data_IF_654431245180
#
_entry.id   IF_654431245180
#
_cell.length_a   1.000
_cell.length_b   1.000
_cell.length_c   1.000
_cell.angle_alpha   90.00
_cell.angle_beta   90.00
_cell.angle_gamma   90.00
#
_symmetry.space_group_name_H-M   'P 1'
#
loop_
_entity.id
_entity.type
_entity.pdbx_description
1 polymer ?
2 non-polymer ?
3 non-polymer ?
4 non-polymer ?
5 water ?
#
# COMPACT_ATOMS: atom_id res chain seq x y z
N UNK A 26 15.83 22.70 1.45
CA UNK A 26 15.55 22.28 0.04
C UNK A 26 14.06 22.42 -0.33
N UNK A 27 13.83 22.92 -1.54
CA UNK A 27 12.49 23.02 -2.10
C UNK A 27 11.87 21.65 -2.39
N UNK A 28 10.57 21.53 -2.21
CA UNK A 28 9.82 20.43 -2.82
C UNK A 28 9.72 20.64 -4.32
N UNK A 29 9.64 19.55 -5.07
CA UNK A 29 9.65 19.56 -6.52
C UNK A 29 8.83 18.38 -7.02
N UNK A 30 7.53 18.43 -6.76
CA UNK A 30 6.62 17.33 -7.03
C UNK A 30 5.92 17.53 -8.36
N UNK A 31 5.84 16.47 -9.17
CA UNK A 31 5.11 16.56 -10.43
C UNK A 31 3.63 16.65 -10.20
N UNK A 32 2.93 17.47 -10.97
CA UNK A 32 1.46 17.55 -10.88
C UNK A 32 0.75 16.42 -11.63
N UNK A 33 1.48 15.64 -12.41
CA UNK A 33 0.94 14.43 -13.01
C UNK A 33 1.67 13.19 -12.54
N UNK A 34 0.96 12.08 -12.55
CA UNK A 34 1.55 10.82 -12.11
C UNK A 34 2.49 10.25 -13.18
N UNK A 35 3.17 9.18 -12.84
CA UNK A 35 4.16 8.61 -13.78
C UNK A 35 3.55 7.86 -14.95
N UNK A 36 2.30 7.44 -14.80
CA UNK A 36 1.62 6.69 -15.85
C UNK A 36 1.29 7.64 -16.99
N UNK A 37 1.71 7.31 -18.22
CA UNK A 37 1.25 8.14 -19.34
C UNK A 37 -0.27 7.98 -19.57
N UNK A 38 -0.95 9.05 -19.91
CA UNK A 38 -2.39 9.02 -20.09
C UNK A 38 -3.09 8.32 -18.93
N UNK A 39 -2.91 8.88 -17.73
CA UNK A 39 -3.60 8.32 -16.59
C UNK A 39 -5.12 8.37 -16.75
N UNK A 40 -5.83 7.43 -16.16
CA UNK A 40 -7.28 7.48 -16.17
C UNK A 40 -7.77 8.76 -15.51
N UNK A 41 -9.01 9.16 -15.81
CA UNK A 41 -9.61 10.31 -15.16
C UNK A 41 -9.57 10.15 -13.66
N UNK A 42 -9.91 8.95 -13.17
CA UNK A 42 -9.88 8.70 -11.73
C UNK A 42 -8.48 8.80 -11.13
N UNK A 43 -7.48 8.31 -11.84
CA UNK A 43 -6.11 8.40 -11.34
C UNK A 43 -5.60 9.83 -11.31
N UNK A 44 -5.97 10.59 -12.34
CA UNK A 44 -5.69 12.03 -12.41
C UNK A 44 -6.25 12.73 -11.17
N UNK A 45 -7.52 12.46 -10.88
CA UNK A 45 -8.22 13.09 -9.78
C UNK A 45 -7.58 12.69 -8.45
N UNK A 46 -7.30 11.40 -8.28
CA UNK A 46 -6.71 10.90 -7.04
C UNK A 46 -5.31 11.50 -6.82
N UNK A 47 -4.47 11.49 -7.85
CA UNK A 47 -3.14 12.05 -7.74
C UNK A 47 -3.20 13.54 -7.42
N UNK A 48 -4.06 14.28 -8.13
CA UNK A 48 -4.21 15.69 -7.86
C UNK A 48 -4.68 15.96 -6.46
N UNK A 49 -5.60 15.15 -5.96
CA UNK A 49 -6.05 15.29 -4.58
C UNK A 49 -4.86 15.13 -3.62
N UNK A 50 -4.05 14.10 -3.85
CA UNK A 50 -2.86 13.92 -3.02
C UNK A 50 -1.90 15.12 -3.12
N UNK A 51 -1.60 15.57 -4.33
CA UNK A 51 -0.67 16.71 -4.48
C UNK A 51 -1.20 17.97 -3.81
N UNK A 52 -2.48 18.25 -4.01
CA UNK A 52 -3.07 19.48 -3.47
C UNK A 52 -3.17 19.50 -1.96
N UNK A 53 -3.38 18.33 -1.33
CA UNK A 53 -3.50 18.25 0.11
C UNK A 53 -2.19 17.96 0.84
N UNK A 54 -1.19 17.49 0.10
CA UNK A 54 0.10 17.19 0.71
C UNK A 54 0.68 18.44 1.34
N UNK A 55 1.05 18.32 2.60
CA UNK A 55 1.65 19.37 3.43
C UNK A 55 0.65 20.30 4.09
N UNK A 56 -0.62 20.16 3.75
CA UNK A 56 -1.69 20.96 4.38
C UNK A 56 -2.66 20.15 5.19
N UNK A 57 -2.82 18.89 4.87
CA UNK A 57 -3.75 17.98 5.57
C UNK A 57 -3.17 16.59 5.52
N UNK A 58 -3.69 15.71 6.37
CA UNK A 58 -3.22 14.33 6.51
C UNK A 58 -4.42 13.45 6.31
N UNK A 59 -4.32 12.51 5.38
CA UNK A 59 -5.44 11.63 5.03
C UNK A 59 -5.46 10.42 5.96
N UNK A 60 -6.59 10.23 6.63
CA UNK A 60 -6.78 9.10 7.54
C UNK A 60 -6.99 7.78 6.76
N UNK A 61 -6.49 6.67 7.29
CA UNK A 61 -6.58 5.37 6.65
C UNK A 61 -6.68 4.26 7.67
N UNK A 62 -7.10 3.09 7.18
CA UNK A 62 -7.07 1.88 8.00
C UNK A 62 -6.97 0.66 7.10
N UNK A 63 -6.16 -0.30 7.51
CA UNK A 63 -6.06 -1.59 6.85
C UNK A 63 -7.21 -2.49 7.28
N UNK A 64 -7.62 -3.35 6.35
CA UNK A 64 -8.56 -4.42 6.65
C UNK A 64 -7.94 -5.80 6.41
N UNK A 65 -8.55 -6.85 6.93
CA UNK A 65 -8.08 -8.23 6.81
C UNK A 65 -8.85 -9.03 5.77
N UNK A 66 -8.19 -9.36 4.68
CA UNK A 66 -8.78 -10.21 3.66
C UNK A 66 -8.67 -11.67 4.06
N UNK A 67 -9.56 -12.48 3.51
CA UNK A 67 -9.65 -13.89 3.85
C UNK A 67 -11.11 -14.33 3.80
N UNK A 68 -11.44 -15.33 4.61
CA UNK A 68 -12.76 -15.94 4.53
C UNK A 68 -13.83 -15.31 5.37
N UNK A 69 -13.61 -14.10 5.88
CA UNK A 69 -14.54 -13.45 6.83
C UNK A 69 -15.18 -12.21 6.14
N UNK A 70 -16.38 -12.42 5.56
CA UNK A 70 -17.08 -11.34 4.84
C UNK A 70 -17.38 -10.16 5.76
N UNK A 71 -17.78 -10.43 7.01
CA UNK A 71 -18.05 -9.35 8.01
C UNK A 71 -16.86 -8.48 8.35
N UNK A 72 -15.68 -9.02 8.22
CA UNK A 72 -14.47 -8.30 8.57
C UNK A 72 -14.06 -7.29 7.54
N UNK A 73 -14.64 -7.37 6.36
CA UNK A 73 -14.10 -6.61 5.27
C UNK A 73 -14.14 -5.10 5.45
N UNK A 74 -15.05 -4.59 6.29
CA UNK A 74 -15.06 -3.18 6.64
C UNK A 74 -15.02 -2.94 8.15
N UNK A 75 -14.50 -3.91 8.88
CA UNK A 75 -14.48 -3.87 10.32
C UNK A 75 -13.90 -2.56 10.85
N UNK A 76 -12.67 -2.26 10.43
CA UNK A 76 -11.89 -1.12 10.98
C UNK A 76 -12.54 0.21 10.59
N UNK A 77 -12.93 0.41 9.30
CA UNK A 77 -13.64 1.65 8.99
C UNK A 77 -14.96 1.79 9.75
N UNK A 78 -15.71 0.72 9.91
CA UNK A 78 -16.98 0.76 10.59
C UNK A 78 -16.77 1.11 12.05
N UNK A 79 -15.77 0.51 12.69
CA UNK A 79 -15.46 0.85 14.08
C UNK A 79 -15.17 2.33 14.21
N UNK A 80 -14.37 2.83 13.29
CA UNK A 80 -14.03 4.25 13.31
C UNK A 80 -15.26 5.15 13.14
N UNK A 81 -16.17 4.79 12.26
CA UNK A 81 -17.40 5.56 12.09
C UNK A 81 -18.18 5.63 13.41
N UNK A 82 -18.37 4.49 14.05
CA UNK A 82 -19.23 4.42 15.22
C UNK A 82 -18.59 5.05 16.43
N UNK A 83 -17.28 4.90 16.58
CA UNK A 83 -16.55 5.30 17.78
C UNK A 83 -15.95 6.67 17.70
N UNK A 84 -15.50 7.05 16.52
CA UNK A 84 -14.83 8.34 16.35
C UNK A 84 -15.59 9.30 15.47
N UNK A 85 -16.74 8.87 14.95
CA UNK A 85 -17.64 9.74 14.22
C UNK A 85 -17.44 9.83 12.72
N UNK A 86 -16.41 9.18 12.17
CA UNK A 86 -16.08 9.29 10.76
C UNK A 86 -15.31 8.05 10.31
N UNK A 87 -15.57 7.64 9.08
CA UNK A 87 -14.77 6.62 8.42
C UNK A 87 -13.45 7.23 7.95
N UNK A 88 -12.40 6.44 7.88
CA UNK A 88 -11.16 6.92 7.28
C UNK A 88 -11.38 7.19 5.80
N UNK A 89 -10.59 8.10 5.27
CA UNK A 89 -10.69 8.39 3.83
C UNK A 89 -10.11 7.30 2.95
N UNK A 90 -9.15 6.56 3.51
CA UNK A 90 -8.41 5.50 2.83
C UNK A 90 -8.64 4.14 3.54
N UNK A 91 -8.84 3.12 2.70
CA UNK A 91 -8.97 1.74 3.16
C UNK A 91 -7.89 0.88 2.51
N UNK A 92 -7.28 0.03 3.32
CA UNK A 92 -6.24 -0.90 2.84
C UNK A 92 -6.75 -2.30 2.55
N UNK A 93 -6.34 -2.83 1.41
CA UNK A 93 -6.72 -4.15 0.94
C UNK A 93 -5.48 -4.86 0.40
N UNK A 94 -5.48 -6.20 0.46
CA UNK A 94 -4.32 -7.04 0.14
C UNK A 94 -4.73 -8.22 -0.71
N UNK A 95 -4.06 -8.38 -1.84
CA UNK A 95 -4.22 -9.55 -2.75
C UNK A 95 -3.57 -10.88 -2.25
N UNK A 96 -3.12 -10.95 -1.01
CA UNK A 96 -2.38 -12.11 -0.52
C UNK A 96 -3.00 -13.45 -0.79
N UNK A 97 -4.33 -13.60 -0.82
CA UNK A 97 -4.94 -14.91 -1.09
C UNK A 97 -5.38 -15.11 -2.55
N UNK A 98 -5.14 -14.11 -3.38
CA UNK A 98 -5.59 -14.16 -4.75
C UNK A 98 -4.85 -15.21 -5.62
N UNK A 99 -3.61 -15.48 -5.21
CA UNK A 99 -2.79 -16.54 -5.80
C UNK A 99 -2.08 -17.27 -4.70
N UNK A 100 -1.69 -18.51 -4.99
CA UNK A 100 -0.81 -19.24 -4.11
C UNK A 100 -1.22 -20.68 -3.92
N UNK A 101 -0.23 -21.47 -3.51
CA UNK A 101 -0.43 -22.86 -3.17
C UNK A 101 -1.52 -23.01 -2.13
N UNK A 102 -2.54 -23.80 -2.44
CA UNK A 102 -3.56 -24.11 -1.46
C UNK A 102 -4.54 -22.98 -1.19
N UNK A 103 -4.55 -21.94 -2.03
CA UNK A 103 -5.43 -20.78 -1.80
C UNK A 103 -6.71 -20.85 -2.65
N UNK A 104 -6.97 -21.99 -3.28
CA UNK A 104 -8.17 -22.18 -4.10
C UNK A 104 -9.45 -21.87 -3.36
N UNK A 105 -9.49 -22.17 -2.07
CA UNK A 105 -10.67 -21.88 -1.25
C UNK A 105 -11.06 -20.39 -1.33
N UNK A 106 -10.10 -19.53 -1.61
CA UNK A 106 -10.32 -18.10 -1.75
C UNK A 106 -10.51 -17.72 -3.21
N UNK A 107 -9.52 -17.97 -4.07
CA UNK A 107 -9.56 -17.42 -5.41
C UNK A 107 -10.51 -18.11 -6.35
N UNK A 108 -10.99 -19.31 -5.99
CA UNK A 108 -12.03 -20.01 -6.71
C UNK A 108 -13.38 -20.04 -6.02
N UNK A 109 -13.56 -19.23 -5.00
CA UNK A 109 -14.86 -19.16 -4.37
C UNK A 109 -15.47 -17.82 -4.71
N UNK A 110 -16.71 -17.81 -5.24
CA UNK A 110 -17.38 -16.54 -5.56
C UNK A 110 -17.56 -15.59 -4.33
N UNK A 111 -17.56 -16.14 -3.13
CA UNK A 111 -17.67 -15.27 -1.95
C UNK A 111 -16.43 -14.40 -1.71
N UNK A 112 -15.28 -14.80 -2.28
CA UNK A 112 -13.95 -14.24 -1.96
C UNK A 112 -13.10 -13.84 -3.18
N UNK A 113 -13.34 -14.41 -4.34
CA UNK A 113 -12.48 -14.17 -5.48
C UNK A 113 -12.56 -12.72 -5.95
N UNK A 114 -13.62 -11.99 -5.57
CA UNK A 114 -13.76 -10.57 -5.91
C UNK A 114 -13.79 -9.69 -4.66
N UNK A 115 -13.32 -10.22 -3.55
CA UNK A 115 -13.32 -9.51 -2.33
C UNK A 115 -12.51 -8.21 -2.41
N UNK A 116 -11.31 -8.26 -3.00
CA UNK A 116 -10.48 -7.07 -3.12
C UNK A 116 -11.09 -6.06 -4.10
N UNK A 117 -11.46 -6.51 -5.29
CA UNK A 117 -12.10 -5.64 -6.28
C UNK A 117 -13.35 -4.97 -5.68
N UNK A 118 -14.19 -5.76 -5.04
CA UNK A 118 -15.43 -5.21 -4.51
C UNK A 118 -15.23 -4.28 -3.36
N UNK A 119 -14.24 -4.56 -2.50
CA UNK A 119 -13.93 -3.66 -1.42
C UNK A 119 -13.39 -2.34 -1.94
N UNK A 120 -12.55 -2.40 -2.97
CA UNK A 120 -12.01 -1.19 -3.57
C UNK A 120 -13.10 -0.38 -4.27
N UNK A 121 -13.92 -1.05 -5.07
CA UNK A 121 -15.06 -0.43 -5.77
C UNK A 121 -15.96 0.27 -4.78
N UNK A 122 -16.31 -0.42 -3.72
CA UNK A 122 -17.23 0.10 -2.71
C UNK A 122 -16.67 1.35 -2.06
N UNK A 123 -15.39 1.35 -1.67
CA UNK A 123 -14.82 2.51 -1.02
C UNK A 123 -14.67 3.68 -1.99
N UNK A 124 -14.19 3.42 -3.19
CA UNK A 124 -14.10 4.44 -4.24
C UNK A 124 -15.46 5.06 -4.51
N UNK A 125 -16.50 4.24 -4.59
CA UNK A 125 -17.84 4.78 -4.89
C UNK A 125 -18.35 5.70 -3.79
N UNK A 126 -17.85 5.55 -2.57
CA UNK A 126 -18.19 6.41 -1.46
C UNK A 126 -17.33 7.66 -1.43
N UNK A 127 -16.37 7.76 -2.33
CA UNK A 127 -15.44 8.90 -2.37
C UNK A 127 -14.09 8.66 -1.70
N UNK A 128 -13.86 7.42 -1.26
CA UNK A 128 -12.62 7.09 -0.52
C UNK A 128 -11.53 6.62 -1.48
N UNK A 129 -10.39 6.31 -0.85
CA UNK A 129 -9.18 5.93 -1.55
C UNK A 129 -8.84 4.47 -1.24
N UNK A 130 -8.89 3.58 -2.24
CA UNK A 130 -8.42 2.20 -1.99
C UNK A 130 -6.90 2.19 -2.08
N UNK A 131 -6.27 1.56 -1.09
CA UNK A 131 -4.79 1.42 -1.06
C UNK A 131 -4.55 -0.09 -1.07
N UNK A 132 -4.05 -0.60 -2.19
CA UNK A 132 -3.85 -2.01 -2.39
C UNK A 132 -2.38 -2.37 -2.25
N UNK A 133 -2.16 -3.53 -1.63
CA UNK A 133 -0.84 -4.18 -1.57
C UNK A 133 -0.99 -5.66 -1.87
N UNK A 134 0.09 -6.40 -1.77
CA UNK A 134 0.06 -7.80 -2.16
C UNK A 134 1.19 -8.58 -1.46
N UNK A 135 0.89 -9.26 -0.37
CA UNK A 135 1.83 -10.22 0.18
C UNK A 135 1.84 -11.44 -0.74
N UNK A 136 2.80 -11.42 -1.66
CA UNK A 136 2.79 -12.26 -2.85
C UNK A 136 3.36 -13.65 -2.54
N UNK A 137 2.50 -14.63 -2.43
CA UNK A 137 2.92 -15.98 -2.06
C UNK A 137 3.77 -16.64 -3.15
N UNK A 138 4.80 -17.35 -2.68
CA UNK A 138 5.71 -18.16 -3.52
C UNK A 138 5.16 -18.48 -4.91
N UNK A 139 5.66 -17.78 -5.91
CA UNK A 139 5.09 -18.01 -7.25
C UNK A 139 5.30 -19.42 -7.82
N UNK A 140 6.29 -20.15 -7.30
CA UNK A 140 6.53 -21.55 -7.71
C UNK A 140 5.41 -22.45 -7.26
N UNK A 141 4.68 -22.07 -6.23
CA UNK A 141 3.65 -22.85 -5.59
C UNK A 141 4.25 -24.08 -4.84
N UNK A 142 5.56 -24.07 -4.61
CA UNK A 142 6.18 -25.14 -3.80
C UNK A 142 5.75 -25.01 -2.34
N UNK A 143 5.58 -23.77 -1.89
CA UNK A 143 5.11 -23.41 -0.54
C UNK A 143 4.02 -22.35 -0.76
N UNK A 144 3.32 -22.03 0.33
CA UNK A 144 2.39 -20.89 0.33
C UNK A 144 2.99 -19.62 0.93
N UNK A 145 4.31 -19.54 1.09
CA UNK A 145 4.94 -18.50 1.88
C UNK A 145 5.38 -17.32 1.04
N UNK A 146 5.25 -16.13 1.64
CA UNK A 146 5.91 -14.92 1.14
C UNK A 146 7.16 -14.57 1.95
N UNK A 147 7.27 -15.02 3.21
CA UNK A 147 8.45 -14.77 3.99
C UNK A 147 9.69 -15.45 3.44
N UNK A 148 10.82 -14.81 3.63
CA UNK A 148 12.10 -15.24 3.08
C UNK A 148 12.87 -16.07 4.10
N UNK A 149 14.00 -16.68 3.64
CA UNK A 149 14.80 -17.48 4.59
C UNK A 149 15.48 -16.69 5.72
N UNK A 150 15.51 -15.36 5.68
CA UNK A 150 16.10 -14.55 6.75
C UNK A 150 15.05 -13.92 7.65
N UNK A 151 13.78 -14.24 7.41
CA UNK A 151 12.67 -13.64 8.16
C UNK A 151 12.46 -14.19 9.54
N UNK A 152 12.95 -15.40 9.80
CA UNK A 152 12.63 -16.11 11.03
C UNK A 152 11.31 -16.87 11.01
N UNK A 153 10.58 -16.77 9.90
CA UNK A 153 9.29 -17.43 9.75
C UNK A 153 9.38 -18.55 8.72
N UNK A 154 8.36 -19.39 8.63
CA UNK A 154 8.29 -20.40 7.58
C UNK A 154 8.46 -19.72 6.23
N UNK A 155 9.42 -20.20 5.45
CA UNK A 155 9.91 -19.44 4.30
C UNK A 155 9.68 -20.11 2.97
N UNK A 156 9.78 -19.29 1.92
CA UNK A 156 9.92 -19.76 0.57
C UNK A 156 11.38 -19.65 0.14
N UNK A 157 11.79 -20.57 -0.75
CA UNK A 157 13.09 -20.52 -1.38
C UNK A 157 13.09 -19.78 -2.71
N UNK A 158 11.91 -19.30 -3.15
CA UNK A 158 11.77 -18.64 -4.41
C UNK A 158 12.83 -17.53 -4.59
N UNK A 159 13.54 -17.57 -5.72
CA UNK A 159 14.74 -16.78 -5.99
C UNK A 159 14.41 -15.62 -6.94
N UNK A 160 14.40 -14.41 -6.37
CA UNK A 160 14.08 -13.20 -7.15
C UNK A 160 15.06 -12.98 -8.30
N UNK A 161 16.33 -13.30 -8.09
CA UNK A 161 17.33 -13.13 -9.13
C UNK A 161 16.99 -13.98 -10.35
N UNK A 162 16.47 -15.18 -10.13
CA UNK A 162 16.01 -15.99 -11.25
C UNK A 162 14.70 -15.50 -11.86
N UNK A 163 13.81 -14.95 -11.01
CA UNK A 163 12.52 -14.49 -11.48
C UNK A 163 12.60 -13.35 -12.49
N UNK A 164 13.66 -12.56 -12.42
CA UNK A 164 13.80 -11.42 -13.31
C UNK A 164 14.55 -11.76 -14.62
N UNK A 165 14.99 -13.01 -14.76
CA UNK A 165 15.69 -13.44 -15.99
C UNK A 165 14.70 -14.11 -16.91
N UNK A 166 14.62 -13.62 -18.13
CA UNK A 166 13.65 -14.14 -19.09
C UNK A 166 13.85 -15.64 -19.35
N UNK A 167 12.76 -16.39 -19.34
CA UNK A 167 12.76 -17.80 -19.73
C UNK A 167 13.10 -18.80 -18.65
N UNK A 168 13.30 -18.35 -17.40
CA UNK A 168 13.45 -19.27 -16.27
C UNK A 168 12.07 -19.69 -15.79
N UNK A 169 12.03 -20.80 -15.07
CA UNK A 169 10.80 -21.24 -14.45
C UNK A 169 10.23 -20.16 -13.51
N UNK A 170 11.11 -19.50 -12.79
CA UNK A 170 10.67 -18.45 -11.87
C UNK A 170 10.05 -17.26 -12.62
N UNK A 171 10.63 -16.90 -13.75
CA UNK A 171 10.09 -15.83 -14.57
C UNK A 171 8.70 -16.18 -15.10
N UNK A 172 8.53 -17.41 -15.58
CA UNK A 172 7.22 -17.82 -16.04
C UNK A 172 6.19 -17.72 -14.90
N UNK A 173 6.59 -18.15 -13.71
CA UNK A 173 5.72 -18.17 -12.54
C UNK A 173 5.29 -16.77 -12.16
N UNK A 174 6.23 -15.83 -12.07
CA UNK A 174 5.79 -14.47 -11.70
C UNK A 174 4.88 -13.88 -12.77
N UNK A 175 5.11 -14.17 -14.04
CA UNK A 175 4.25 -13.59 -15.07
C UNK A 175 2.84 -14.19 -15.03
N UNK A 176 2.71 -15.46 -14.64
CA UNK A 176 1.39 -16.05 -14.46
C UNK A 176 0.65 -15.33 -13.34
N UNK A 177 1.31 -15.12 -12.21
CA UNK A 177 0.65 -14.47 -11.08
C UNK A 177 0.33 -13.00 -11.42
N UNK A 178 1.23 -12.32 -12.10
CA UNK A 178 1.00 -10.93 -12.47
C UNK A 178 -0.22 -10.83 -13.36
N UNK A 179 -0.42 -11.79 -14.26
CA UNK A 179 -1.63 -11.75 -15.10
C UNK A 179 -2.92 -11.83 -14.26
N UNK A 180 -2.94 -12.65 -13.21
CA UNK A 180 -4.10 -12.78 -12.35
C UNK A 180 -4.38 -11.46 -11.64
N UNK A 181 -3.36 -10.85 -11.06
CA UNK A 181 -3.58 -9.61 -10.35
C UNK A 181 -3.96 -8.51 -11.34
N UNK A 182 -3.31 -8.46 -12.50
CA UNK A 182 -3.70 -7.49 -13.54
C UNK A 182 -5.15 -7.66 -13.93
N UNK A 183 -5.67 -8.88 -13.99
CA UNK A 183 -7.08 -9.07 -14.32
C UNK A 183 -7.94 -8.35 -13.28
N UNK A 184 -7.57 -8.41 -12.02
CA UNK A 184 -8.33 -7.74 -10.98
C UNK A 184 -8.24 -6.23 -11.09
N UNK A 185 -7.04 -5.74 -11.32
CA UNK A 185 -6.84 -4.31 -11.47
C UNK A 185 -7.57 -3.77 -12.73
N UNK A 186 -7.64 -4.59 -13.77
CA UNK A 186 -8.38 -4.23 -15.01
C UNK A 186 -9.87 -4.13 -14.74
N UNK A 187 -10.41 -4.99 -13.91
CA UNK A 187 -11.81 -4.89 -13.48
C UNK A 187 -12.02 -3.52 -12.84
N UNK A 188 -11.11 -3.10 -11.95
CA UNK A 188 -11.20 -1.79 -11.35
C UNK A 188 -11.07 -0.71 -12.38
N UNK A 189 -10.10 -0.82 -13.30
CA UNK A 189 -9.92 0.18 -14.34
C UNK A 189 -11.22 0.37 -15.15
N UNK A 190 -11.82 -0.72 -15.55
CA UNK A 190 -13.02 -0.67 -16.37
C UNK A 190 -14.20 -0.12 -15.60
N UNK A 191 -14.20 -0.20 -14.28
CA UNK A 191 -15.22 0.43 -13.43
C UNK A 191 -14.91 1.89 -13.08
N UNK A 192 -13.80 2.44 -13.58
CA UNK A 192 -13.46 3.83 -13.32
C UNK A 192 -12.79 4.05 -11.97
N UNK A 193 -12.34 2.97 -11.33
CA UNK A 193 -11.70 3.03 -10.01
C UNK A 193 -10.19 3.21 -10.14
N UNK A 194 -9.63 4.14 -9.41
CA UNK A 194 -8.19 4.31 -9.29
C UNK A 194 -7.80 3.88 -7.89
N UNK A 195 -6.55 3.45 -7.77
CA UNK A 195 -6.04 2.98 -6.49
C UNK A 195 -4.61 3.42 -6.25
N UNK A 196 -4.25 3.51 -4.98
CA UNK A 196 -2.84 3.46 -4.59
C UNK A 196 -2.41 2.00 -4.69
N UNK A 197 -1.31 1.78 -5.41
CA UNK A 197 -0.80 0.43 -5.64
C UNK A 197 0.61 0.39 -5.06
N UNK A 198 0.80 -0.46 -4.07
CA UNK A 198 2.06 -0.51 -3.28
C UNK A 198 2.62 -1.94 -3.32
N UNK A 199 3.22 -2.30 -4.47
CA UNK A 199 3.74 -3.64 -4.65
C UNK A 199 5.11 -3.79 -4.03
N UNK A 200 5.53 -5.03 -3.81
CA UNK A 200 6.96 -5.30 -3.55
C UNK A 200 7.43 -4.48 -2.36
N UNK A 201 6.61 -4.47 -1.32
CA UNK A 201 6.77 -3.53 -0.24
C UNK A 201 7.73 -4.08 0.81
N UNK A 202 8.28 -3.17 1.62
CA UNK A 202 9.30 -3.49 2.62
C UNK A 202 10.44 -4.33 2.05
N UNK A 203 10.85 -4.05 0.84
CA UNK A 203 11.87 -4.88 0.17
C UNK A 203 13.18 -4.81 0.94
N UNK A 204 13.53 -3.65 1.46
CA UNK A 204 14.84 -3.47 2.07
C UNK A 204 14.98 -4.27 3.35
N UNK A 205 13.91 -4.70 3.99
CA UNK A 205 14.04 -5.56 5.17
C UNK A 205 14.53 -6.97 4.86
N UNK A 206 14.39 -7.37 3.61
CA UNK A 206 14.80 -8.68 3.08
C UNK A 206 14.03 -9.83 3.68
N UNK A 207 12.95 -9.56 4.41
CA UNK A 207 12.15 -10.60 5.02
C UNK A 207 11.06 -11.17 4.12
N UNK A 208 10.89 -10.57 2.93
CA UNK A 208 10.00 -11.09 1.88
C UNK A 208 10.83 -11.52 0.69
N UNK A 209 10.40 -12.53 -0.05
CA UNK A 209 11.24 -13.06 -1.11
C UNK A 209 11.65 -12.01 -2.13
N UNK A 210 10.81 -10.99 -2.36
CA UNK A 210 11.09 -10.01 -3.43
C UNK A 210 12.23 -9.07 -3.09
N UNK A 211 12.52 -8.89 -1.80
CA UNK A 211 13.71 -8.15 -1.41
C UNK A 211 14.88 -8.95 -0.90
N UNK A 212 14.70 -10.26 -0.77
CA UNK A 212 15.67 -11.14 -0.13
C UNK A 212 16.98 -11.18 -0.90
N UNK A 213 16.98 -10.96 -2.19
CA UNK A 213 18.21 -10.98 -2.99
C UNK A 213 18.82 -9.61 -3.16
N UNK A 214 18.25 -8.59 -2.53
CA UNK A 214 18.78 -7.24 -2.58
C UNK A 214 18.19 -6.34 -3.64
N UNK A 215 18.82 -5.18 -3.79
CA UNK A 215 18.29 -4.10 -4.58
C UNK A 215 18.22 -4.42 -6.05
N UNK A 216 19.18 -5.16 -6.58
CA UNK A 216 19.22 -5.38 -8.01
C UNK A 216 17.97 -6.12 -8.50
N UNK A 217 17.69 -7.27 -7.88
CA UNK A 217 16.49 -8.00 -8.24
C UNK A 217 15.22 -7.21 -7.97
N UNK A 218 15.18 -6.46 -6.89
CA UNK A 218 13.99 -5.69 -6.56
C UNK A 218 13.66 -4.69 -7.67
N UNK A 219 14.67 -3.95 -8.11
CA UNK A 219 14.45 -2.96 -9.15
C UNK A 219 14.03 -3.65 -10.47
N UNK A 220 14.62 -4.80 -10.79
CA UNK A 220 14.30 -5.51 -12.02
C UNK A 220 12.88 -6.06 -11.94
N UNK A 221 12.47 -6.52 -10.77
CA UNK A 221 11.08 -6.96 -10.53
C UNK A 221 10.11 -5.81 -10.69
N UNK A 222 10.43 -4.67 -10.10
CA UNK A 222 9.58 -3.49 -10.21
C UNK A 222 9.36 -3.13 -11.69
N UNK A 223 10.44 -3.10 -12.47
CA UNK A 223 10.33 -2.80 -13.88
C UNK A 223 9.48 -3.82 -14.63
N UNK A 224 9.70 -5.10 -14.36
CA UNK A 224 8.87 -6.10 -15.01
C UNK A 224 7.38 -5.87 -14.73
N UNK A 225 7.06 -5.61 -13.47
CA UNK A 225 5.66 -5.41 -13.09
C UNK A 225 5.12 -4.10 -13.63
N UNK A 226 5.91 -3.02 -13.55
CA UNK A 226 5.48 -1.72 -14.05
C UNK A 226 5.19 -1.79 -15.53
N UNK A 227 6.12 -2.36 -16.29
CA UNK A 227 5.92 -2.46 -17.72
C UNK A 227 4.75 -3.36 -18.08
N UNK A 228 4.66 -4.50 -17.44
CA UNK A 228 3.54 -5.40 -17.71
C UNK A 228 2.19 -4.76 -17.41
N UNK A 229 2.08 -4.13 -16.24
CA UNK A 229 0.81 -3.49 -15.88
C UNK A 229 0.50 -2.25 -16.71
N UNK A 230 1.45 -1.35 -16.80
CA UNK A 230 1.18 -0.05 -17.42
C UNK A 230 1.19 -0.17 -18.94
N UNK A 231 2.17 -0.87 -19.52
CA UNK A 231 2.29 -0.93 -20.98
C UNK A 231 1.52 -2.09 -21.54
N UNK A 232 1.83 -3.30 -21.13
CA UNK A 232 1.21 -4.47 -21.76
C UNK A 232 -0.30 -4.55 -21.48
N UNK A 233 -0.67 -4.26 -20.23
CA UNK A 233 -2.06 -4.40 -19.82
C UNK A 233 -2.84 -3.06 -19.79
N UNK A 234 -2.16 -1.98 -20.10
CA UNK A 234 -2.74 -0.62 -20.12
C UNK A 234 -3.54 -0.33 -18.86
N UNK A 235 -2.95 -0.67 -17.71
CA UNK A 235 -3.53 -0.31 -16.43
C UNK A 235 -3.07 1.08 -16.10
N UNK A 236 -3.86 2.07 -16.49
CA UNK A 236 -3.56 3.47 -16.33
C UNK A 236 -4.24 4.08 -15.10
N UNK A 237 -4.73 3.23 -14.19
CA UNK A 237 -5.52 3.64 -13.04
C UNK A 237 -4.76 3.49 -11.71
N UNK A 238 -3.43 3.38 -11.75
CA UNK A 238 -2.66 3.07 -10.55
C UNK A 238 -1.76 4.23 -10.18
N UNK A 239 -1.68 4.52 -8.89
CA UNK A 239 -0.75 5.48 -8.32
C UNK A 239 0.27 4.66 -7.53
N UNK A 240 1.53 4.70 -8.01
CA UNK A 240 2.54 3.71 -7.57
C UNK A 240 3.24 4.16 -6.31
N UNK A 241 3.18 3.32 -5.28
CA UNK A 241 3.79 3.65 -3.97
C UNK A 241 5.00 2.75 -3.69
N UNK A 242 6.19 3.35 -3.63
CA UNK A 242 7.42 2.66 -3.26
C UNK A 242 7.65 2.76 -1.75
N UNK A 243 7.75 1.61 -1.09
CA UNK A 243 7.95 1.58 0.35
C UNK A 243 9.46 1.66 0.63
N UNK A 244 9.87 2.72 1.33
CA UNK A 244 11.28 3.07 1.46
C UNK A 244 11.90 2.61 2.77
N UNK A 245 11.23 1.79 3.56
CA UNK A 245 11.68 1.40 4.87
C UNK A 245 10.49 1.23 5.78
N UNK A 246 10.72 0.93 7.05
CA UNK A 246 12.05 0.63 7.61
C UNK A 246 12.49 -0.78 7.18
N UNK A 247 13.81 -1.00 7.03
CA UNK A 247 14.92 -0.09 7.25
C UNK A 247 15.15 0.84 6.06
N UNK A 248 15.50 2.09 6.38
CA UNK A 248 15.75 3.12 5.37
C UNK A 248 17.20 3.20 4.91
N UNK A 249 18.14 2.64 5.68
CA UNK A 249 19.56 2.81 5.34
C UNK A 249 19.87 2.21 3.97
N UNK A 250 20.48 3.02 3.10
CA UNK A 250 20.85 2.60 1.78
C UNK A 250 19.70 2.46 0.79
N UNK A 251 18.53 3.00 1.13
CA UNK A 251 17.36 2.84 0.27
C UNK A 251 17.52 3.47 -1.13
N UNK A 252 18.39 4.47 -1.29
CA UNK A 252 18.57 5.08 -2.59
C UNK A 252 18.93 4.02 -3.64
N UNK A 253 19.67 2.98 -3.23
CA UNK A 253 20.08 1.96 -4.20
C UNK A 253 18.95 1.01 -4.57
N UNK A 254 17.90 1.00 -3.76
CA UNK A 254 16.70 0.19 -4.03
C UNK A 254 15.64 0.92 -4.87
N UNK A 255 15.78 2.24 -5.02
CA UNK A 255 14.74 3.06 -5.65
C UNK A 255 14.55 2.74 -7.12
N UNK A 256 13.32 2.43 -7.54
CA UNK A 256 13.11 2.13 -8.96
C UNK A 256 13.30 3.30 -9.92
N UNK A 257 13.25 4.52 -9.40
CA UNK A 257 13.40 5.74 -10.19
C UNK A 257 12.16 6.58 -10.23
N UNK A 258 12.35 7.87 -10.48
CA UNK A 258 11.28 8.83 -10.49
C UNK A 258 10.21 8.57 -11.54
N UNK A 259 10.53 7.85 -12.61
CA UNK A 259 9.60 7.52 -13.65
C UNK A 259 8.75 6.28 -13.40
N UNK A 260 8.93 5.64 -12.26
CA UNK A 260 8.22 4.41 -11.90
C UNK A 260 7.58 4.45 -10.50
N UNK A 261 7.59 5.63 -9.86
CA UNK A 261 7.09 5.81 -8.49
C UNK A 261 6.36 7.13 -8.40
N UNK A 262 5.17 7.11 -7.75
CA UNK A 262 4.43 8.34 -7.49
C UNK A 262 4.49 8.82 -6.06
N UNK A 263 4.64 7.90 -5.11
CA UNK A 263 4.59 8.20 -3.67
C UNK A 263 5.63 7.37 -2.95
N UNK A 264 6.30 7.97 -2.00
CA UNK A 264 7.20 7.28 -1.09
C UNK A 264 6.42 6.96 0.18
N UNK A 265 6.37 5.68 0.52
CA UNK A 265 5.71 5.26 1.74
C UNK A 265 6.69 4.69 2.74
N UNK A 266 6.49 5.02 4.01
CA UNK A 266 7.22 4.39 5.11
C UNK A 266 6.31 3.48 5.90
N UNK A 267 6.83 2.29 6.24
CA UNK A 267 6.20 1.33 7.15
C UNK A 267 7.00 1.38 8.44
N UNK A 268 6.49 2.11 9.42
CA UNK A 268 7.19 2.36 10.70
C UNK A 268 6.30 1.86 11.81
N UNK A 269 6.81 0.90 12.56
CA UNK A 269 6.12 0.38 13.73
C UNK A 269 6.86 0.83 14.99
N UNK A 270 6.38 1.91 15.57
CA UNK A 270 6.91 2.47 16.81
C UNK A 270 6.56 1.57 17.99
N UNK A 271 7.14 1.90 19.14
CA UNK A 271 6.73 1.25 20.36
C UNK A 271 5.21 1.34 20.48
N UNK A 272 4.56 0.30 20.97
CA UNK A 272 3.13 0.27 21.15
C UNK A 272 2.70 1.44 22.05
N UNK A 273 1.82 2.29 21.50
CA UNK A 273 1.33 3.45 22.20
C UNK A 273 2.04 4.75 21.91
N UNK A 274 3.14 4.71 21.16
CA UNK A 274 3.95 5.89 20.90
C UNK A 274 3.46 6.61 19.63
N UNK A 275 2.85 7.77 19.81
CA UNK A 275 2.32 8.58 18.71
C UNK A 275 3.29 9.67 18.26
N UNK A 276 4.59 9.48 18.49
CA UNK A 276 5.59 10.38 17.94
C UNK A 276 5.33 10.60 16.47
N UNK A 277 5.66 11.78 15.97
CA UNK A 277 5.33 12.12 14.60
C UNK A 277 6.26 11.48 13.59
N UNK A 278 7.37 10.91 14.05
CA UNK A 278 8.36 10.31 13.17
C UNK A 278 8.94 11.33 12.19
N UNK A 279 9.15 12.54 12.72
CA UNK A 279 9.68 13.67 11.95
C UNK A 279 10.95 13.33 11.18
N UNK A 280 11.86 12.63 11.83
CA UNK A 280 13.14 12.35 11.20
C UNK A 280 13.00 11.46 9.96
N UNK A 281 12.15 10.43 10.03
CA UNK A 281 11.91 9.62 8.86
C UNK A 281 11.25 10.43 7.73
N UNK A 282 10.31 11.33 8.09
CA UNK A 282 9.68 12.19 7.11
C UNK A 282 10.77 13.00 6.37
N UNK A 283 11.65 13.62 7.18
CA UNK A 283 12.72 14.46 6.64
C UNK A 283 13.66 13.69 5.78
N UNK A 284 13.99 12.47 6.18
CA UNK A 284 14.85 11.64 5.37
C UNK A 284 14.24 11.31 4.05
N UNK A 285 12.94 11.03 4.03
CA UNK A 285 12.28 10.74 2.77
C UNK A 285 12.27 11.98 1.83
N UNK A 286 12.10 13.17 2.40
CA UNK A 286 12.21 14.38 1.62
C UNK A 286 13.63 14.51 1.02
N UNK A 287 14.66 14.34 1.85
CA UNK A 287 16.06 14.50 1.43
C UNK A 287 16.51 13.45 0.42
N UNK A 288 16.31 12.18 0.77
CA UNK A 288 16.77 11.08 -0.08
C UNK A 288 16.19 11.15 -1.46
N UNK A 289 14.90 11.47 -1.56
CA UNK A 289 14.22 11.51 -2.85
C UNK A 289 14.10 12.90 -3.44
N UNK A 290 14.91 13.80 -2.88
CA UNK A 290 15.14 15.15 -3.45
C UNK A 290 13.86 15.95 -3.60
N UNK A 291 12.93 15.73 -2.67
CA UNK A 291 11.68 16.44 -2.67
C UNK A 291 10.80 16.18 -3.89
N UNK A 292 11.05 15.10 -4.64
CA UNK A 292 10.34 14.88 -5.89
C UNK A 292 9.05 14.10 -5.75
N UNK A 293 8.84 13.47 -4.60
CA UNK A 293 7.66 12.63 -4.40
C UNK A 293 6.98 12.92 -3.08
N UNK A 294 5.66 12.85 -3.10
CA UNK A 294 4.83 12.86 -1.90
C UNK A 294 5.31 11.76 -0.95
N UNK A 295 5.26 12.04 0.35
CA UNK A 295 5.73 11.11 1.37
C UNK A 295 4.55 10.74 2.28
N UNK A 296 4.38 9.45 2.52
CA UNK A 296 3.22 8.92 3.26
C UNK A 296 3.67 7.88 4.30
N UNK A 297 2.83 7.64 5.30
CA UNK A 297 3.05 6.56 6.27
C UNK A 297 2.17 5.41 5.83
N UNK A 298 2.72 4.57 4.94
CA UNK A 298 1.95 3.50 4.30
C UNK A 298 1.60 2.34 5.23
N UNK A 299 2.31 2.14 6.33
CA UNK A 299 1.88 1.26 7.43
C UNK A 299 2.36 1.83 8.73
N UNK A 300 1.59 1.66 9.80
CA UNK A 300 2.07 1.98 11.13
C UNK A 300 1.32 1.14 12.13
N UNK A 301 1.78 1.21 13.38
CA UNK A 301 1.02 0.72 14.51
C UNK A 301 0.33 1.93 15.10
N UNK A 302 0.83 2.46 16.20
CA UNK A 302 0.38 3.74 16.68
C UNK A 302 0.54 4.77 15.59
N UNK A 303 -0.50 5.56 15.37
CA UNK A 303 -0.55 6.58 14.32
C UNK A 303 0.26 7.79 14.75
N UNK A 304 1.04 8.35 13.82
CA UNK A 304 1.79 9.58 14.19
C UNK A 304 0.84 10.73 14.45
N UNK A 305 1.04 11.49 15.53
CA UNK A 305 0.19 12.63 15.81
C UNK A 305 0.10 13.53 14.59
N UNK A 306 -1.11 13.91 14.17
CA UNK A 306 -1.21 14.87 13.07
C UNK A 306 -0.47 16.17 13.38
N UNK A 307 0.41 16.56 12.48
CA UNK A 307 1.35 17.67 12.74
C UNK A 307 1.88 18.13 11.39
N UNK A 308 1.67 19.39 11.02
CA UNK A 308 2.12 19.87 9.73
C UNK A 308 3.64 20.05 9.60
N UNK A 309 4.38 19.84 10.69
CA UNK A 309 5.83 19.78 10.60
C UNK A 309 6.29 18.42 10.08
N UNK A 310 5.44 17.38 10.22
CA UNK A 310 5.72 16.02 9.69
C UNK A 310 4.44 15.54 8.98
N UNK A 311 4.08 16.18 7.89
CA UNK A 311 2.76 16.03 7.30
C UNK A 311 2.66 14.83 6.34
N UNK A 312 2.68 13.63 6.93
CA UNK A 312 2.47 12.42 6.14
C UNK A 312 1.24 12.61 5.25
N UNK A 313 1.34 12.22 3.99
CA UNK A 313 0.24 12.40 3.06
C UNK A 313 -0.99 11.69 3.57
N UNK A 314 -0.75 10.44 3.99
CA UNK A 314 -1.75 9.59 4.60
C UNK A 314 -1.09 8.70 5.61
N UNK A 315 -1.87 8.17 6.54
CA UNK A 315 -1.42 7.15 7.45
C UNK A 315 -2.33 5.93 7.35
N UNK A 316 -1.84 4.75 7.69
CA UNK A 316 -2.63 3.53 7.65
C UNK A 316 -2.14 2.56 8.72
N UNK A 317 -2.78 2.56 9.89
CA UNK A 317 -2.51 1.48 10.83
C UNK A 317 -2.87 0.13 10.28
N UNK A 318 -2.20 -0.90 10.74
CA UNK A 318 -2.51 -2.26 10.37
C UNK A 318 -3.85 -2.67 11.02
N UNK A 319 -4.31 -3.85 10.67
CA UNK A 319 -5.65 -4.29 11.01
C UNK A 319 -5.73 -4.83 12.43
N UNK A 320 -6.95 -5.15 12.83
CA UNK A 320 -7.23 -5.72 14.16
C UNK A 320 -6.73 -4.79 15.27
N UNK A 321 -5.93 -5.29 16.22
CA UNK A 321 -5.55 -4.51 17.43
C UNK A 321 -4.64 -3.31 17.11
N UNK A 322 -4.00 -3.29 15.94
CA UNK A 322 -3.22 -2.10 15.55
C UNK A 322 -4.10 -0.90 15.25
N UNK A 323 -5.38 -1.16 15.00
CA UNK A 323 -6.38 -0.10 14.78
C UNK A 323 -7.38 -0.02 15.92
N UNK A 324 -8.19 -1.08 16.06
CA UNK A 324 -9.23 -1.13 17.10
C UNK A 324 -8.52 -1.41 18.41
N UNK A 325 -8.67 -0.52 19.41
CA UNK A 325 -7.88 -0.65 20.62
C UNK A 325 -8.21 -1.88 21.45
N UNK A 326 -7.17 -2.43 22.05
CA UNK A 326 -7.26 -3.56 22.97
C UNK A 326 -6.30 -3.31 24.13
N UNK A 327 -6.74 -3.69 25.32
CA UNK A 327 -5.85 -3.63 26.48
C UNK A 327 -5.64 -2.27 27.08
N UNK A 328 -4.68 -2.20 27.99
CA UNK A 328 -4.42 -0.99 28.77
C UNK A 328 -3.40 -0.06 28.12
N UNK A 329 -2.69 -0.53 27.10
CA UNK A 329 -1.76 0.32 26.35
C UNK A 329 -2.02 0.15 24.85
N UNK A 330 -3.24 0.46 24.40
CA UNK A 330 -3.57 0.19 23.00
C UNK A 330 -2.71 0.96 22.02
N UNK A 331 -2.52 0.39 20.84
CA UNK A 331 -1.82 1.12 19.79
C UNK A 331 -2.45 2.49 19.51
N UNK A 332 -3.79 2.49 19.34
CA UNK A 332 -4.53 3.69 19.01
C UNK A 332 -5.79 3.66 19.84
N UNK A 333 -5.76 4.40 20.94
CA UNK A 333 -6.84 4.38 21.92
C UNK A 333 -8.08 5.03 21.35
N UNK A 334 -9.21 4.79 22.01
CA UNK A 334 -10.46 5.45 21.66
C UNK A 334 -10.29 6.97 21.72
N UNK A 335 -9.68 7.44 22.80
CA UNK A 335 -9.44 8.87 23.00
C UNK A 335 -8.58 9.44 21.84
N UNK A 336 -7.54 8.73 21.44
CA UNK A 336 -6.66 9.16 20.38
C UNK A 336 -7.45 9.24 19.07
N UNK A 337 -8.26 8.25 18.79
CA UNK A 337 -9.02 8.23 17.55
C UNK A 337 -10.05 9.34 17.50
N UNK A 338 -10.75 9.58 18.62
CA UNK A 338 -11.73 10.67 18.65
C UNK A 338 -11.09 12.01 18.34
N UNK A 339 -9.94 12.25 18.93
CA UNK A 339 -9.18 13.49 18.71
C UNK A 339 -8.71 13.59 17.24
N UNK A 340 -8.17 12.51 16.75
CA UNK A 340 -7.55 12.48 15.44
C UNK A 340 -8.59 12.68 14.34
N UNK A 341 -9.71 11.96 14.47
CA UNK A 341 -10.72 12.02 13.46
C UNK A 341 -11.56 13.28 13.48
N UNK A 342 -11.43 14.11 14.52
CA UNK A 342 -12.09 15.41 14.58
C UNK A 342 -11.14 16.56 14.33
N UNK A 343 -9.86 16.29 14.07
CA UNK A 343 -8.85 17.34 13.82
C UNK A 343 -9.10 18.01 12.47
N UNK A 344 -8.96 19.33 12.42
CA UNK A 344 -9.00 20.08 11.18
C UNK A 344 -7.84 19.72 10.24
N UNK A 345 -6.80 19.07 10.76
CA UNK A 345 -5.70 18.61 9.90
C UNK A 345 -5.96 17.33 9.19
N UNK A 346 -7.01 16.62 9.58
CA UNK A 346 -7.19 15.23 9.11
C UNK A 346 -8.36 15.15 8.16
N UNK A 347 -8.14 14.50 7.02
CA UNK A 347 -9.18 14.26 6.04
C UNK A 347 -9.79 12.91 6.34
N UNK A 348 -11.10 12.87 6.58
CA UNK A 348 -11.88 11.65 6.76
C UNK A 348 -12.73 11.44 5.51
N UNK A 349 -13.45 10.32 5.46
CA UNK A 349 -14.29 10.08 4.32
C UNK A 349 -15.31 11.19 4.09
N UNK A 350 -15.76 11.81 5.17
CA UNK A 350 -16.73 12.91 5.07
C UNK A 350 -16.17 14.18 4.47
N UNK A 351 -14.85 14.31 4.36
CA UNK A 351 -14.24 15.47 3.73
C UNK A 351 -13.94 15.25 2.25
N UNK A 352 -14.18 14.03 1.72
CA UNK A 352 -13.78 13.74 0.36
C UNK A 352 -14.79 14.35 -0.60
N UNK A 353 -14.31 14.73 -1.80
CA UNK A 353 -15.20 15.45 -2.75
C UNK A 353 -16.10 14.56 -3.57
N UNK A 354 -15.81 13.26 -3.65
CA UNK A 354 -16.46 12.35 -4.61
C UNK A 354 -15.69 12.40 -5.91
N UNK A 355 -15.45 11.23 -6.49
CA UNK A 355 -14.66 11.12 -7.69
C UNK A 355 -15.53 11.26 -8.95
X LIG B 1 12.57 18.76 -10.47
X LIG B 1 14.08 18.77 -10.75
X LIG B 1 14.34 18.72 -12.24
X LIG B 1 13.60 17.55 -12.86
X LIG B 1 12.15 17.44 -12.36
X LIG B 1 11.55 16.08 -12.69
X LIG B 1 14.33 21.13 -10.17
X LIG B 1 15.10 22.16 -9.40
X LIG B 1 14.75 19.87 -10.07
X LIG B 1 15.71 18.55 -12.49
X LIG B 1 13.64 17.73 -14.25
X LIG B 1 12.05 17.57 -10.96
X LIG B 1 12.21 15.08 -11.94
X LIG B 1 13.39 21.49 -10.86
X LIG C 1 -8.97 2.63 24.53
X LIG D 1 15.31 2.44 9.73
X LIG E 1 2.46 19.38 18.13
X LIG F 1 15.60 4.76 -14.31
#
# INVERSE_FOLDING_TARGET
ELEQKLISEEDLNSAVDHHHHHHEFQDWNISSSPVTPSPSAGAQKLYSFLVQNFQKKIISGAMTLQGGDESAQTKEPDWLQQNAGHRPALVGLDFMFQTGKGEEWYYNDSRFSKQVVNGAKSYWQKGGIPALCWHWRDPSKDTDAFYSPSSGNSATQFDADQAVKSGTAENKAILQDLAVIADQLQDLRDAGVAVLWRPLHEASGKWFWWGYKGADALKKLWKIEFDYFVKERNLNNLIWVFTAGTPIEGIADWYPGDDMVDVIGMDIYATQGDHATQQDYFNQCKSIFKGRKIVAMSECGSVPEPDLAAPWSFFMPWYNNYCIPEGSNPYNSLEFWKKTMSSSLVITLDNMPGW
NAG C1 C2 C3 C4 C5 C6 C7 C8 N2 O3 O4 O5 O6 O7
NA NA
NA NA
MG MG
MG MG
#
